data_IF_091220633993
#
_entry.id   IF_091220633993
#
_cell.length_a   1.000
_cell.length_b   1.000
_cell.length_c   1.000
_cell.angle_alpha   90.00
_cell.angle_beta   90.00
_cell.angle_gamma   90.00
#
_symmetry.space_group_name_H-M   'P 1'
#
loop_
_entity.id
_entity.type
_entity.pdbx_description
1 polymer ?
#
# COMPACT_ATOMS: atom_id res chain seq x y z
N UNK A 1 -18.54 -14.96 8.79
CA UNK A 1 -17.67 -13.69 9.29
C UNK A 1 -18.34 -12.59 8.54
N UNK A 2 -18.06 -11.40 9.70
CA UNK A 2 -19.17 -10.38 9.77
C UNK A 2 -18.05 -9.11 9.45
N UNK A 3 -18.09 -8.44 9.27
CA UNK A 3 -17.64 -7.13 8.97
C UNK A 3 -18.06 -5.58 8.97
N UNK A 4 -17.75 -4.53 9.61
CA UNK A 4 -18.53 -3.28 9.66
C UNK A 4 -17.55 -2.63 9.04
N UNK A 5 -18.06 -1.29 8.21
CA UNK A 5 -17.51 -0.40 7.52
C UNK A 5 -17.67 1.19 8.14
N UNK A 6 -17.45 1.84 7.99
CA UNK A 6 -17.48 3.14 8.73
C UNK A 6 -16.41 4.24 8.57
N UNK A 7 -16.58 6.05 8.67
CA UNK A 7 -15.79 6.62 8.72
C UNK A 7 -15.45 6.92 9.93
N UNK A 8 -14.41 7.60 10.68
CA UNK A 8 -14.07 8.17 11.53
C UNK A 8 -12.51 8.75 11.61
N UNK A 9 -11.97 9.50 12.70
CA UNK A 9 -10.79 10.16 12.97
C UNK A 9 -9.80 9.32 13.62
N UNK A 10 -8.98 9.51 13.53
CA UNK A 10 -8.14 8.42 14.17
C UNK A 10 -7.49 9.97 15.33
N UNK A 11 -7.18 9.12 16.49
CA UNK A 11 -7.08 10.63 17.76
C UNK A 11 -6.19 10.03 18.69
N UNK A 12 -4.72 10.06 18.56
CA UNK A 12 -4.04 9.61 19.37
C UNK A 12 -4.09 8.16 19.04
N UNK A 13 -3.96 7.92 17.91
CA UNK A 13 -3.63 6.08 18.15
C UNK A 13 -4.84 5.36 18.07
N UNK A 14 -6.14 6.41 18.96
CA UNK A 14 -7.41 5.73 19.08
C UNK A 14 -8.54 5.77 17.63
N UNK A 15 -9.16 4.65 17.64
CA UNK A 15 -10.11 4.74 16.29
C UNK A 15 -11.71 4.49 17.28
N UNK A 16 -12.23 6.21 17.22
CA UNK A 16 -13.53 5.84 18.10
C UNK A 16 -15.03 4.90 17.01
N UNK A 17 -15.17 4.20 17.60
CA UNK A 17 -16.98 3.77 17.27
C UNK A 17 -17.94 4.28 17.08
N UNK A 18 -18.15 4.08 16.21
CA UNK A 18 -19.99 4.90 16.28
C UNK A 18 -20.82 4.49 17.00
N UNK A 19 -21.65 5.13 17.66
CA UNK A 19 -22.58 4.66 18.68
C UNK A 19 -23.66 3.63 18.43
N UNK A 20 -23.86 3.29 16.89
CA UNK A 20 -24.45 2.17 16.49
C UNK A 20 -23.38 0.76 16.50
N UNK A 21 -22.55 0.67 16.65
CA UNK A 21 -21.37 -0.35 16.90
C UNK A 21 -20.22 -0.41 18.40
N UNK A 22 -20.92 -0.10 19.07
CA UNK A 22 -20.37 0.32 20.66
C UNK A 22 -20.07 -1.33 21.45
N UNK A 23 -21.26 -1.80 21.14
CA UNK A 23 -21.61 -3.35 21.73
C UNK A 23 -21.29 -4.44 20.60
N UNK A 24 -20.99 -3.75 19.96
CA UNK A 24 -20.85 -4.84 18.44
C UNK A 24 -19.12 -5.62 18.55
N UNK A 25 -19.40 -7.00 19.07
CA UNK A 25 -18.22 -7.89 19.66
C UNK A 25 -17.94 -7.52 20.64
N UNK A 26 -18.63 -6.86 21.62
CA UNK A 26 -17.81 -6.12 23.20
C UNK A 26 -17.46 -7.75 23.95
N UNK A 27 -16.19 -7.31 24.44
CA UNK A 27 -15.51 -8.10 25.04
C UNK A 27 -14.82 -9.42 24.17
N UNK A 28 -14.85 -9.29 22.97
CA UNK A 28 -14.18 -9.94 22.16
C UNK A 28 -13.50 -9.51 21.24
N UNK A 29 -11.77 -10.66 20.93
CA UNK A 29 -11.46 -10.14 20.09
C UNK A 29 -11.52 -9.77 18.73
N UNK A 30 -11.30 -9.06 18.29
CA UNK A 30 -11.67 -8.34 16.59
C UNK A 30 -10.21 -7.79 15.98
N UNK A 31 -10.43 -8.04 14.74
CA UNK A 31 -9.43 -7.58 13.84
C UNK A 31 -9.95 -6.63 13.06
N UNK A 32 -9.20 -5.56 13.16
CA UNK A 32 -9.38 -4.27 12.53
C UNK A 32 -8.50 -4.01 11.16
N UNK A 33 -9.38 -3.42 10.13
CA UNK A 33 -8.71 -3.15 8.76
C UNK A 33 -8.51 -1.65 8.52
N UNK A 34 -7.72 -0.67 8.76
CA UNK A 34 -7.91 0.49 8.17
C UNK A 34 -7.66 1.23 6.94
N UNK A 35 -8.59 1.79 6.01
CA UNK A 35 -8.57 2.53 4.95
C UNK A 35 -8.04 3.76 5.16
N UNK A 36 -6.90 4.84 4.71
CA UNK A 36 -6.55 5.54 4.80
C UNK A 36 -6.64 6.34 3.36
N UNK A 37 -7.67 7.66 2.98
CA UNK A 37 -7.53 8.11 1.66
C UNK A 37 -6.03 9.07 1.65
N UNK A 38 -5.67 8.98 0.51
CA UNK A 38 -4.13 9.75 0.51
C UNK A 38 -4.59 11.39 -0.16
N UNK A 39 -5.84 11.89 0.17
CA UNK A 39 -5.95 13.26 -0.07
C UNK A 39 -5.25 14.19 0.57
N UNK A 40 -4.96 13.93 1.72
CA UNK A 40 -4.47 14.44 3.09
C UNK A 40 -3.38 14.80 3.40
N UNK A 41 -2.30 14.33 2.87
CA UNK A 41 -0.96 13.69 3.00
C UNK A 41 -0.36 14.53 2.49
N UNK A 42 -0.37 15.79 2.18
CA UNK A 42 0.08 16.93 1.59
C UNK A 42 1.84 17.89 2.29
N UNK A 43 1.76 16.95 3.55
CA UNK A 43 2.85 17.43 4.49
C UNK A 43 3.87 16.39 4.78
N UNK A 44 3.78 14.84 4.48
CA UNK A 44 4.37 14.00 4.81
C UNK A 44 5.32 13.06 3.46
N UNK A 45 5.58 13.22 2.53
CA UNK A 45 6.67 13.62 1.71
C UNK A 45 7.90 13.46 2.28
N UNK A 46 8.84 12.57 2.40
CA UNK A 46 10.29 12.53 2.69
C UNK A 46 10.50 12.97 1.00
N UNK A 47 10.93 14.22 0.68
CA UNK A 47 11.91 14.53 -0.40
C UNK A 47 12.57 13.14 -0.91
N UNK A 48 12.77 13.16 -2.11
CA UNK A 48 13.65 12.08 -2.83
C UNK A 48 12.50 10.56 -2.38
N UNK A 49 11.58 10.23 -3.21
CA UNK A 49 11.39 9.31 -4.21
C UNK A 49 11.97 9.65 -5.76
N UNK A 50 13.15 8.95 -5.24
CA UNK A 50 13.77 8.91 -6.59
C UNK A 50 13.27 8.65 -7.71
N UNK A 51 12.66 9.06 -8.60
CA UNK A 51 11.88 8.11 -9.83
C UNK A 51 12.64 7.18 -10.14
N UNK A 52 12.33 5.89 -10.44
CA UNK A 52 12.76 4.77 -10.81
C UNK A 52 12.87 4.71 -12.20
N UNK A 53 11.58 5.58 -12.53
CA UNK A 53 11.79 6.26 -14.13
C UNK A 53 12.83 7.35 -14.37
N UNK A 54 13.76 7.54 -14.24
CA UNK A 54 14.49 8.01 -14.04
C UNK A 54 15.50 7.20 -15.42
N UNK A 55 15.86 6.24 -15.48
CA UNK A 55 16.34 5.01 -16.18
C UNK A 55 15.20 4.57 -16.80
N UNK A 56 14.23 4.61 -16.92
CA UNK A 56 12.96 4.13 -17.66
C UNK A 56 13.14 4.67 -18.92
N UNK A 57 13.61 3.72 -20.21
CA UNK A 57 13.80 4.45 -21.18
C UNK A 57 15.37 4.82 -21.71
N UNK A 58 16.36 4.77 -20.59
CA UNK A 58 17.81 4.78 -20.89
C UNK A 58 18.77 3.66 -21.05
N UNK A 59 17.98 2.25 -20.89
CA UNK A 59 18.62 0.85 -21.25
C UNK A 59 18.35 0.99 -22.77
N UNK A 60 18.98 1.48 -23.59
CA UNK A 60 19.16 0.91 -24.81
C UNK A 60 19.85 -0.61 -24.96
N UNK A 61 18.80 -1.56 -24.54
CA UNK A 61 19.73 -2.96 -24.73
C UNK A 61 19.98 -2.64 -25.98
N UNK A 62 21.56 -3.48 -25.93
CA UNK A 62 22.56 -3.51 -27.83
C UNK A 62 22.00 -4.82 -28.05
N UNK A 63 21.02 -5.97 -27.61
CA UNK A 63 20.30 -6.82 -28.23
C UNK A 63 19.06 -6.47 -28.29
N UNK A 64 18.39 -7.57 -28.50
CA UNK A 64 17.04 -8.10 -28.53
C UNK A 64 16.27 -8.27 -27.00
N UNK A 65 15.39 -7.30 -26.38
CA UNK A 65 14.99 -7.50 -25.24
C UNK A 65 14.45 -9.33 -24.80
N UNK A 66 14.20 -9.77 -25.47
CA UNK A 66 13.52 -11.28 -26.13
C UNK A 66 14.84 -11.86 -25.40
N UNK A 67 15.93 -12.08 -26.03
CA UNK A 67 16.91 -12.74 -26.40
C UNK A 67 17.52 -12.18 -24.95
N UNK A 68 17.71 -11.10 -24.43
CA UNK A 68 18.36 -10.86 -23.13
C UNK A 68 17.36 -11.49 -21.97
N UNK A 69 16.39 -11.59 -21.65
CA UNK A 69 15.23 -12.26 -20.96
C UNK A 69 15.42 -13.82 -20.97
N UNK A 70 15.73 -14.12 -22.10
CA UNK A 70 16.03 -15.90 -22.37
C UNK A 70 17.68 -16.36 -21.47
N UNK A 71 18.75 -15.48 -22.36
CA UNK A 71 19.94 -15.66 -21.34
C UNK A 71 19.83 -15.44 -19.88
N UNK A 72 19.38 -14.55 -18.76
CA UNK A 72 19.63 -14.46 -17.85
C UNK A 72 18.44 -15.73 -17.01
N UNK A 73 17.15 -16.12 -17.88
CA UNK A 73 16.54 -17.17 -17.23
C UNK A 73 17.28 -18.55 -17.55
N UNK A 74 17.87 -18.59 -18.35
CA UNK A 74 18.82 -19.76 -18.35
C UNK A 74 19.70 -20.09 -17.72
N UNK A 75 20.72 -18.73 -17.61
CA UNK A 75 21.33 -18.69 -16.44
C UNK A 75 21.02 -19.18 -15.06
N UNK A 76 19.93 -19.22 -14.61
CA UNK A 76 19.74 -19.53 -13.37
C UNK A 76 18.44 -20.96 -13.13
N UNK A 77 18.85 -21.94 -14.42
CA UNK A 77 18.31 -23.04 -14.77
C UNK A 77 19.93 -23.49 -14.08
#
# INVERSE_FOLDING_TARGET
MQAIEFETHLHNGLIQLPMAYQNWQEGKSVKVIVLVDEATEENARPAALHSINRHAGKLALTQDPLEFQQTIRDEWA
#
